data_IF_025910341591
#
_entry.id   IF_025910341591
#
_cell.length_a   1.000
_cell.length_b   1.000
_cell.length_c   1.000
_cell.angle_alpha   90.00
_cell.angle_beta   90.00
_cell.angle_gamma   90.00
#
_symmetry.space_group_name_H-M   'P 1'
#
loop_
_entity.id
_entity.type
_entity.pdbx_description
1 polymer ?
#
# COMPACT_ATOMS: atom_id res chain seq x y z
N UNK A 1 27.19 -10.46 19.24
CA UNK A 1 27.32 -10.27 17.36
C UNK A 1 26.42 -11.49 17.03
N UNK A 2 25.60 -11.48 16.62
CA UNK A 2 25.03 -12.44 15.74
C UNK A 2 25.47 -12.97 14.77
N UNK A 3 25.84 -14.34 14.41
CA UNK A 3 26.82 -14.42 13.48
C UNK A 3 25.53 -14.44 11.63
N UNK A 4 25.50 -13.66 10.97
CA UNK A 4 24.63 -13.38 9.62
C UNK A 4 25.67 -14.57 9.11
N UNK A 5 24.08 -15.41 9.13
CA UNK A 5 24.15 -16.92 8.54
C UNK A 5 24.25 -16.21 6.81
N UNK A 6 24.80 -16.84 6.02
CA UNK A 6 25.19 -16.40 4.50
C UNK A 6 23.47 -17.43 3.84
N UNK A 7 23.37 -16.59 3.15
CA UNK A 7 22.43 -16.91 2.19
C UNK A 7 23.38 -18.16 0.68
N UNK A 8 22.44 -19.11 1.00
CA UNK A 8 23.53 -19.99 -0.17
C UNK A 8 23.35 -19.71 -1.67
N UNK A 9 24.16 -20.03 -2.56
CA UNK A 9 23.93 -19.13 -3.76
C UNK A 9 22.65 -19.48 -5.15
N UNK A 10 22.12 -21.54 -4.68
CA UNK A 10 20.99 -21.38 -5.17
C UNK A 10 20.32 -21.20 -4.82
N UNK A 11 19.93 -20.93 -3.06
CA UNK A 11 18.54 -20.15 -3.00
C UNK A 11 18.50 -18.45 -3.13
N UNK A 12 19.38 -17.95 -3.44
CA UNK A 12 19.56 -16.47 -4.02
C UNK A 12 18.74 -16.93 -5.39
N UNK A 13 19.31 -17.40 -6.10
CA UNK A 13 18.79 -17.50 -7.48
C UNK A 13 17.37 -17.93 -7.66
N UNK A 14 16.77 -19.11 -6.54
CA UNK A 14 15.43 -19.55 -6.40
C UNK A 14 14.26 -18.46 -5.96
N UNK A 15 15.37 -17.72 -5.14
CA UNK A 15 14.73 -16.42 -4.45
C UNK A 15 14.57 -15.08 -5.51
N UNK A 16 15.34 -15.18 -6.34
CA UNK A 16 15.19 -13.98 -7.32
C UNK A 16 14.04 -14.07 -8.05
N UNK A 17 13.47 -15.49 -8.70
CA UNK A 17 12.34 -15.55 -9.66
C UNK A 17 11.07 -15.47 -8.61
N UNK A 18 11.28 -15.70 -7.60
CA UNK A 18 10.46 -15.68 -6.49
C UNK A 18 9.86 -14.25 -5.89
N UNK A 19 10.90 -13.43 -5.67
CA UNK A 19 11.28 -12.27 -4.93
C UNK A 19 10.41 -11.35 -6.43
N UNK A 20 10.93 -11.46 -7.92
CA UNK A 20 9.73 -10.66 -9.31
C UNK A 20 8.52 -10.90 -9.10
N UNK A 21 8.53 -12.61 -8.76
CA UNK A 21 6.84 -13.01 -9.38
C UNK A 21 5.83 -12.12 -7.63
N UNK A 22 6.28 -12.35 -6.56
CA UNK A 22 5.60 -11.33 -6.06
C UNK A 22 5.56 -10.30 -5.75
N UNK A 23 7.00 -9.24 -6.58
CA UNK A 23 6.59 -7.37 -7.31
C UNK A 23 5.71 -7.83 -8.13
N UNK A 24 5.82 -8.32 -8.92
CA UNK A 24 4.99 -8.15 -10.43
C UNK A 24 2.93 -7.84 -9.82
N UNK A 25 2.78 -8.59 -8.92
CA UNK A 25 1.38 -9.24 -8.16
C UNK A 25 1.21 -7.96 -7.40
N UNK A 26 2.21 -7.06 -6.54
CA UNK A 26 1.63 -6.71 -4.90
C UNK A 26 2.50 -5.16 -5.06
N UNK A 27 3.32 -5.17 -6.26
CA UNK A 27 4.63 -3.88 -6.45
C UNK A 27 3.93 -2.92 -7.00
N UNK A 28 2.17 -2.79 -7.74
CA UNK A 28 1.80 -1.43 -8.34
C UNK A 28 2.06 -0.01 -7.55
N UNK A 29 2.42 0.79 -8.61
CA UNK A 29 2.37 2.33 -7.65
C UNK A 29 4.30 2.35 -7.83
N UNK A 30 4.98 1.40 -7.64
CA UNK A 30 6.11 1.27 -6.61
C UNK A 30 7.12 1.55 -7.97
N UNK A 31 8.25 1.74 -8.16
CA UNK A 31 9.52 1.65 -9.22
C UNK A 31 10.11 0.05 -9.19
N UNK A 32 9.96 -0.12 -10.60
CA UNK A 32 10.77 -1.48 -10.05
C UNK A 32 11.66 -1.75 -9.15
N UNK A 33 12.86 -1.12 -9.32
CA UNK A 33 14.08 -1.00 -8.46
C UNK A 33 14.11 -1.14 -7.56
N UNK A 34 12.77 -0.23 -6.62
CA UNK A 34 12.67 -0.02 -5.57
C UNK A 34 11.82 -1.31 -4.87
N UNK A 35 10.54 -2.07 -5.50
CA UNK A 35 9.74 -3.02 -5.76
C UNK A 35 10.62 -3.80 -5.39
N UNK A 36 11.74 -4.67 -5.98
CA UNK A 36 12.43 -5.24 -6.03
C UNK A 36 13.56 -5.42 -5.09
N UNK A 37 13.96 -4.06 -4.46
CA UNK A 37 14.98 -4.02 -3.07
C UNK A 37 14.03 -4.02 -1.80
N UNK A 38 12.69 -3.78 -2.01
CA UNK A 38 11.75 -4.01 -0.76
C UNK A 38 11.30 -5.53 -0.27
N UNK A 39 11.00 -6.40 -1.80
CA UNK A 39 10.76 -7.66 -1.80
C UNK A 39 12.30 -8.61 -1.56
N UNK A 40 12.89 -7.83 -1.84
CA UNK A 40 14.56 -8.76 -1.42
C UNK A 40 15.05 -8.14 0.57
N UNK A 41 14.35 -7.69 0.74
CA UNK A 41 14.59 -7.45 2.24
C UNK A 41 13.49 -8.11 2.90
N UNK A 42 12.08 -8.30 2.39
CA UNK A 42 10.94 -9.27 2.88
C UNK A 42 11.73 -10.82 3.01
N UNK A 43 12.85 -10.61 1.96
CA UNK A 43 13.02 -12.64 1.39
C UNK A 43 13.69 -12.85 2.72
N UNK A 44 15.55 -11.62 2.67
CA UNK A 44 16.11 -11.81 3.21
C UNK A 44 15.59 -11.48 4.81
N UNK A 45 14.97 -11.15 5.33
CA UNK A 45 14.28 -11.22 6.35
C UNK A 45 13.49 -12.52 6.87
N UNK A 46 12.95 -13.11 5.91
CA UNK A 46 12.27 -14.67 5.83
C UNK A 46 13.55 -15.39 6.10
N UNK A 47 14.30 -15.83 5.49
CA UNK A 47 15.60 -16.50 5.48
C UNK A 47 16.03 -16.88 7.03
N UNK A 48 16.08 -15.32 7.56
CA UNK A 48 16.76 -14.98 8.62
C UNK A 48 15.61 -15.25 9.93
N UNK A 49 14.18 -15.13 9.89
CA UNK A 49 13.70 -14.93 10.84
C UNK A 49 12.69 -17.11 11.01
N UNK A 50 12.51 -17.43 9.66
CA UNK A 50 12.22 -18.96 9.64
C UNK A 50 12.73 -19.73 10.86
N UNK A 51 13.95 -20.34 11.31
CA UNK A 51 13.82 -20.91 12.30
C UNK A 51 13.00 -20.57 13.71
N UNK A 52 12.53 -19.53 13.64
CA UNK A 52 11.65 -19.59 14.91
C UNK A 52 9.96 -20.05 14.63
N UNK A 53 9.73 -20.20 13.27
CA UNK A 53 8.34 -20.64 12.52
C UNK A 53 8.67 -22.09 12.23
N UNK A 54 9.69 -22.55 11.61
CA UNK A 54 10.10 -24.01 11.66
C UNK A 54 8.74 -24.60 12.11
N UNK A 55 7.79 -25.79 10.95
CA UNK A 55 6.72 -26.19 11.69
C UNK A 55 5.69 -26.33 11.65
N UNK A 56 5.53 -24.41 11.90
CA UNK A 56 4.01 -24.06 11.59
C UNK A 56 3.71 -23.86 9.87
N UNK A 57 5.06 -23.62 8.94
CA UNK A 57 4.86 -23.22 7.30
C UNK A 57 5.89 -23.82 6.85
N UNK A 58 5.50 -23.77 5.65
CA UNK A 58 6.98 -24.02 4.65
C UNK A 58 7.24 -23.03 4.33
N UNK A 59 8.79 -22.97 4.10
CA UNK A 59 9.78 -22.12 4.53
C UNK A 59 9.65 -20.22 3.15
N UNK A 60 8.88 -21.33 1.74
CA UNK A 60 8.05 -20.55 0.79
C UNK A 60 7.11 -20.04 0.95
N UNK A 61 5.94 -20.44 1.52
CA UNK A 61 4.67 -19.92 2.17
C UNK A 61 5.21 -18.60 3.13
N UNK A 62 6.08 -19.09 3.92
CA UNK A 62 5.99 -17.84 5.48
C UNK A 62 7.35 -16.40 4.27
N UNK A 63 8.47 -16.94 3.57
CA UNK A 63 8.54 -16.17 2.76
C UNK A 63 7.37 -15.13 1.75
N UNK A 64 6.73 -16.13 1.50
CA UNK A 64 5.68 -14.89 0.51
C UNK A 64 4.90 -13.83 1.64
N UNK A 65 4.37 -14.57 2.81
CA UNK A 65 3.92 -13.28 3.37
C UNK A 65 5.11 -12.05 3.85
N UNK A 66 6.22 -12.90 3.92
CA UNK A 66 7.21 -11.70 4.38
C UNK A 66 7.48 -10.67 3.18
N UNK A 67 7.93 -11.33 2.15
CA UNK A 67 8.07 -10.41 0.90
C UNK A 67 6.90 -9.28 0.50
N UNK A 68 5.74 -10.15 0.37
CA UNK A 68 4.42 -9.23 0.14
C UNK A 68 4.29 -8.21 0.85
N UNK A 69 4.67 -8.49 2.43
CA UNK A 69 3.94 -7.57 3.46
C UNK A 69 4.92 -6.01 3.16
N UNK A 70 6.04 -6.61 2.84
CA UNK A 70 7.33 -5.78 2.98
C UNK A 70 6.91 -4.70 1.50
N UNK A 71 6.18 -5.22 0.43
CA UNK A 71 6.46 -4.82 -0.46
C UNK A 71 5.02 -3.62 -0.24
N UNK A 72 3.79 -4.16 0.35
CA UNK A 72 2.60 -3.98 0.45
C UNK A 72 2.50 -2.28 1.28
N UNK A 73 3.57 -2.74 2.30
CA UNK A 73 4.25 -1.56 3.47
C UNK A 73 4.72 -0.61 2.65
N UNK A 74 6.10 -0.53 2.10
CA UNK A 74 6.60 -0.17 1.11
C UNK A 74 5.51 0.74 0.18
N UNK A 75 5.08 0.57 -0.41
CA UNK A 75 3.63 0.60 -1.40
C UNK A 75 2.87 1.56 -0.78
N UNK A 76 2.72 1.61 0.49
CA UNK A 76 1.42 2.55 1.80
C UNK A 76 2.08 3.32 1.68
N UNK A 77 4.06 3.17 2.25
CA UNK A 77 4.65 4.87 2.67
C UNK A 77 4.98 5.57 1.46
N UNK A 78 5.02 5.07 0.17
CA UNK A 78 5.08 5.78 -0.90
C UNK A 78 4.05 6.01 -1.28
N UNK A 79 2.79 5.58 -1.37
CA UNK A 79 1.59 6.26 -1.67
C UNK A 79 1.13 7.34 -0.34
N UNK A 80 1.77 7.14 0.80
CA UNK A 80 1.22 8.18 1.95
C UNK A 80 2.63 8.97 1.80
N UNK A 81 3.90 9.23 1.01
CA UNK A 81 4.24 9.81 0.61
C UNK A 81 4.07 11.39 -0.48
N UNK A 82 3.20 10.47 -1.73
CA UNK A 82 2.51 10.75 -2.80
C UNK A 82 1.55 11.44 -2.49
N UNK A 83 0.62 11.01 -1.24
CA UNK A 83 -0.88 11.49 -1.27
C UNK A 83 -0.78 13.52 -0.61
N UNK A 84 0.04 13.59 0.20
CA UNK A 84 0.54 15.34 -0.16
C UNK A 84 0.70 16.08 -1.25
N UNK A 85 1.40 15.15 -2.07
CA UNK A 85 2.44 16.03 -2.80
C UNK A 85 2.64 15.46 -4.75
N UNK A 86 1.65 15.12 -4.99
CA UNK A 86 1.17 15.40 -6.64
C UNK A 86 0.36 16.21 -7.50
N UNK A 87 -0.07 17.19 -6.13
CA UNK A 87 -0.37 18.49 -6.46
C UNK A 87 0.57 19.69 -5.80
N UNK A 88 1.37 19.32 -5.56
CA UNK A 88 2.36 20.31 -4.54
C UNK A 88 4.22 20.48 -5.44
N UNK A 89 3.54 19.55 -6.50
CA UNK A 89 5.05 19.54 -7.46
C UNK A 89 4.41 21.33 -7.72
N UNK A 90 5.86 22.31 -7.88
CA UNK A 90 5.96 23.25 -7.62
C UNK A 90 5.87 23.71 -8.99
N UNK A 91 5.97 22.73 -10.10
CA UNK A 91 5.56 22.70 -11.70
C UNK A 91 4.72 22.50 -11.69
N UNK A 92 4.04 21.48 -11.29
CA UNK A 92 2.20 21.59 -11.28
C UNK A 92 1.59 22.24 -12.03
N UNK A 93 0.67 22.01 -12.63
CA UNK A 93 -0.10 23.16 -13.68
C UNK A 93 -1.61 22.04 -13.61
N UNK A 94 -2.56 23.11 -12.66
CA UNK A 94 -3.72 22.29 -12.53
C UNK A 94 -4.34 22.90 -13.74
N UNK A 95 -5.64 21.43 -14.77
CA UNK A 95 -6.02 21.70 -15.82
C UNK A 95 -6.96 22.67 -15.97
N UNK A 96 -7.06 23.99 -15.12
CA UNK A 96 -8.03 24.66 -14.80
C UNK A 96 -7.16 26.24 -14.77
N UNK A 97 -5.64 26.28 -14.71
CA UNK A 97 -5.09 27.26 -14.83
C UNK A 97 -3.81 27.13 -15.90
N UNK A 98 -3.38 28.62 -16.02
CA UNK A 98 -2.48 28.59 -16.83
C UNK A 98 -0.95 28.43 -16.29
N UNK A 99 -0.67 28.66 -14.66
CA UNK A 99 0.59 28.77 -14.21
C UNK A 99 0.53 27.71 -13.33
N UNK A 100 1.40 27.57 -13.24
CA UNK A 100 2.53 26.59 -11.97
C UNK A 100 2.33 26.83 -10.33
N UNK A 101 2.20 25.72 -9.73
CA UNK A 101 1.58 25.92 -7.61
C UNK A 101 3.30 26.66 -7.31
N UNK A 102 4.52 26.65 -7.70
CA UNK A 102 5.22 27.55 -7.34
C UNK A 102 5.20 29.24 -7.02
N UNK A 103 4.29 29.43 -8.27
CA UNK A 103 3.92 30.86 -8.14
C UNK A 103 3.09 31.36 -7.19
N UNK A 104 2.55 30.47 -6.08
CA UNK A 104 1.18 30.81 -5.40
C UNK A 104 1.88 30.55 -4.21
N UNK A 105 3.04 30.13 -4.07
CA UNK A 105 3.79 30.29 -2.43
C UNK A 105 3.34 31.69 -1.53
N UNK A 106 2.76 32.67 -1.97
CA UNK A 106 2.71 33.93 -1.57
C UNK A 106 1.59 33.52 -0.63
N UNK A 107 1.69 33.43 0.45
CA UNK A 107 1.01 33.17 1.73
C UNK A 107 -0.52 32.98 1.27
N UNK A 108 -1.03 31.52 0.41
CA UNK A 108 -2.11 30.84 0.36
C UNK A 108 -2.06 29.85 1.69
N UNK A 109 -2.94 30.53 3.36
CA UNK A 109 -3.26 29.24 3.99
C UNK A 109 -4.19 28.37 3.28
N UNK A 110 -3.63 26.77 3.12
CA UNK A 110 -4.62 25.91 2.33
C UNK A 110 -5.19 25.71 3.00
N UNK A 111 -6.42 25.92 2.20
CA UNK A 111 -8.01 24.92 2.53
C UNK A 111 -7.69 23.60 2.58
N UNK A 112 -7.44 23.76 4.38
CA UNK A 112 -7.93 21.56 5.42
C UNK A 112 -8.99 21.30 5.07
N UNK A 113 -10.23 21.87 4.45
CA UNK A 113 -11.58 21.68 4.58
C UNK A 113 -12.03 20.19 4.14
N UNK A 114 -10.76 19.59 2.99
CA UNK A 114 -11.25 18.29 2.27
C UNK A 114 -10.97 17.56 3.36
N UNK A 115 -9.49 17.47 4.21
CA UNK A 115 -8.95 16.63 4.82
C UNK A 115 -9.44 16.50 5.74
N UNK A 116 -10.55 17.36 6.56
CA UNK A 116 -11.05 17.16 7.65
C UNK A 116 -12.68 16.51 7.24
N UNK A 117 -13.34 16.98 5.79
CA UNK A 117 -14.67 16.06 5.63
C UNK A 117 -14.37 14.37 5.46
N UNK A 118 -12.95 14.20 5.39
CA UNK A 118 -12.42 12.88 4.79
C UNK A 118 -12.38 12.17 5.95
N UNK A 119 -11.37 12.68 6.96
CA UNK A 119 -11.74 12.17 8.30
C UNK A 119 -12.76 12.26 9.03
N UNK A 120 -13.59 12.80 8.75
CA UNK A 120 -14.74 12.80 9.82
C UNK A 120 -15.71 11.64 9.18
N UNK A 121 -15.95 11.62 7.88
CA UNK A 121 -16.73 10.70 6.95
C UNK A 121 -16.23 9.05 7.44
N UNK A 122 -14.43 8.76 7.51
CA UNK A 122 -13.98 8.12 8.26
C UNK A 122 -14.29 7.50 9.75
N UNK A 123 -14.60 8.40 10.30
CA UNK A 123 -15.00 8.52 11.45
C UNK A 123 -16.27 7.47 11.86
N UNK A 124 -17.30 7.70 11.05
CA UNK A 124 -18.54 7.58 10.40
C UNK A 124 -18.86 5.77 10.38
N UNK A 125 -17.89 5.45 9.40
CA UNK A 125 -17.36 3.78 9.22
C UNK A 125 -17.58 2.88 10.49
N UNK A 126 -17.59 1.69 9.78
CA UNK A 126 -17.27 0.74 10.56
C UNK A 126 -16.33 -0.35 10.36
N UNK A 127 -15.81 -0.90 11.38
CA UNK A 127 -14.35 -1.32 11.29
C UNK A 127 -13.91 -2.09 9.70
N UNK A 128 -14.82 -2.72 9.43
CA UNK A 128 -14.44 -3.72 8.19
C UNK A 128 -14.02 -2.65 7.17
N UNK A 129 -15.80 -1.78 7.01
CA UNK A 129 -15.78 -0.52 5.64
C UNK A 129 -14.72 0.30 5.61
N UNK A 130 -14.39 0.96 7.25
CA UNK A 130 -12.60 1.28 7.24
C UNK A 130 -11.83 0.76 6.86
N UNK A 131 -11.29 -0.25 7.10
CA UNK A 131 -9.90 -1.10 6.35
C UNK A 131 -10.20 -1.11 4.70
N UNK A 132 -10.98 -1.23 4.47
CA UNK A 132 -11.47 -1.14 2.66
C UNK A 132 -11.49 -0.06 2.40
N UNK A 133 -11.81 1.23 3.12
CA UNK A 133 -11.71 2.40 2.59
C UNK A 133 -10.19 2.55 2.48
N UNK A 134 -9.93 2.99 3.55
CA UNK A 134 -8.01 2.88 3.95
C UNK A 134 -7.09 2.20 2.66
N UNK A 135 -7.76 1.06 2.28
CA UNK A 135 -6.77 0.00 1.31
C UNK A 135 -7.05 0.94 0.08
N UNK A 136 -8.45 1.53 -0.65
CA UNK A 136 -8.81 2.35 -1.25
C UNK A 136 -7.74 3.55 -1.86
N UNK A 137 -7.73 4.45 -0.67
CA UNK A 137 -7.54 5.20 -0.61
C UNK A 137 -5.83 5.02 -1.08
N UNK A 138 -5.12 4.17 -0.34
CA UNK A 138 -3.79 3.74 -0.50
C UNK A 138 -3.29 2.70 -1.81
N UNK A 139 -4.61 2.58 -2.25
CA UNK A 139 -4.34 2.28 -4.13
C UNK A 139 -4.17 0.75 -4.30
N UNK A 140 -4.39 0.12 -2.95
CA UNK A 140 -4.68 -1.14 -3.28
C UNK A 140 -5.59 -1.35 -4.71
N UNK A 141 -5.30 -3.17 -5.38
CA UNK A 141 -6.56 -2.76 -5.95
C UNK A 141 -7.63 -4.13 -5.62
N UNK A 142 -8.72 -5.07 -6.13
CA UNK A 142 -9.76 -5.28 -5.76
C UNK A 142 -8.85 -6.32 -5.25
N UNK A 143 -7.79 -7.38 -5.99
CA UNK A 143 -7.36 -8.55 -5.63
C UNK A 143 -6.27 -8.20 -4.50
N UNK A 144 -5.60 -7.33 -4.16
CA UNK A 144 -4.72 -6.74 -2.62
C UNK A 144 -5.87 -6.93 -1.52
N UNK A 145 -6.81 -6.50 -1.74
CA UNK A 145 -8.01 -6.09 -0.92
C UNK A 145 -8.42 -7.62 0.01
N UNK A 146 -8.87 -8.30 -1.58
CA UNK A 146 -9.07 -9.55 -1.11
C UNK A 146 -8.49 -10.50 -0.55
N UNK A 147 -7.07 -10.57 -0.91
CA UNK A 147 -6.21 -11.43 -0.34
C UNK A 147 -5.41 -10.65 1.01
N UNK A 148 -5.58 -9.78 1.03
CA UNK A 148 -4.27 -9.11 2.35
C UNK A 148 -5.67 -9.05 3.49
N UNK A 149 -7.25 -9.22 3.32
CA UNK A 149 -8.46 -8.93 4.34
C UNK A 149 -8.86 -10.22 4.51
N UNK A 150 -8.68 -11.35 3.64
CA UNK A 150 -9.09 -12.41 3.34
C UNK A 150 -11.08 -12.20 3.06
N UNK A 151 -10.90 -11.86 2.22
CA UNK A 151 -12.39 -11.54 1.71
C UNK A 151 -12.65 -11.86 0.17
N UNK A 152 -13.89 -12.67 -0.02
CA UNK A 152 -14.24 -13.02 -0.89
C UNK A 152 -15.27 -11.96 -1.96
N UNK A 153 -15.44 -12.03 -2.83
CA UNK A 153 -15.74 -11.01 -4.05
C UNK A 153 -17.13 -10.95 -3.40
N UNK A 154 -17.73 -11.28 -3.24
CA UNK A 154 -19.15 -10.49 -2.87
C UNK A 154 -19.31 -10.24 -1.57
N UNK A 155 -18.29 -10.47 -0.60
CA UNK A 155 -17.75 -9.45 0.64
C UNK A 155 -17.67 -7.90 0.23
N UNK A 156 -16.30 -8.31 -1.01
CA UNK A 156 -16.08 -6.65 -0.99
C UNK A 156 -16.74 -6.10 -2.02
N UNK A 157 -17.76 -6.32 -2.83
CA UNK A 157 -18.86 -5.65 -3.38
C UNK A 157 -20.00 -5.09 -2.39
N UNK A 158 -20.23 -5.49 -1.47
CA UNK A 158 -21.32 -5.51 -0.36
C UNK A 158 -20.78 -4.17 0.73
N UNK A 159 -19.34 -4.60 0.94
CA UNK A 159 -18.44 -3.07 1.65
C UNK A 159 -18.48 -2.37 0.71
N UNK A 160 -18.10 -2.40 -1.13
CA UNK A 160 -18.08 -1.03 -1.63
C UNK A 160 -19.48 -0.30 -1.84
N UNK A 161 -20.80 -1.15 -2.09
CA UNK A 161 -21.83 -0.51 -1.63
C UNK A 161 -22.57 0.12 -0.59
N UNK A 162 -21.83 -0.58 0.56
CA UNK A 162 -21.92 0.08 1.99
C UNK A 162 -21.18 1.71 1.97
N UNK A 163 -19.82 1.56 1.51
CA UNK A 163 -19.35 2.82 1.07
C UNK A 163 -19.51 3.83 0.87
N UNK A 164 -20.31 3.70 -0.48
CA UNK A 164 -20.84 4.36 -1.55
C UNK A 164 -22.18 5.02 -0.71
N UNK A 165 -23.11 4.21 -0.35
CA UNK A 165 -24.34 4.62 0.83
C UNK A 165 -23.98 5.82 1.64
N UNK A 166 -23.00 5.39 2.34
CA UNK A 166 -23.43 6.29 3.55
C UNK A 166 -21.89 7.49 3.26
N UNK A 167 -21.52 7.68 1.90
CA UNK A 167 -20.71 8.78 1.51
C UNK A 167 -22.30 9.61 0.87
N UNK A 168 -23.19 8.94 0.32
CA UNK A 168 -24.21 9.75 -0.33
C UNK A 168 -25.00 9.85 0.79
N UNK A 169 -25.28 9.21 1.98
CA UNK A 169 -25.70 9.86 3.46
C UNK A 169 -25.38 11.30 3.68
N UNK A 170 -23.74 11.12 4.15
CA UNK A 170 -22.86 11.90 4.21
C UNK A 170 -23.02 13.33 3.46
N UNK A 171 -23.09 13.22 2.38
CA UNK A 171 -22.90 14.53 1.37
C UNK A 171 -24.48 15.26 1.37
N UNK A 172 -25.34 14.62 1.81
CA UNK A 172 -26.86 15.12 1.73
C UNK A 172 -26.98 15.65 3.50
N UNK A 173 -26.24 15.51 4.37
CA UNK A 173 -26.65 16.13 5.96
C UNK A 173 -25.59 17.48 5.83
#
# INVERSE_FOLDING_TARGET
MKQRKHIPSGLVQEGMHFVEGVCRLYGGCLEWEDCLMEGWKGFVFAFHSYPAHEGSYEFWEYAFFCVRDHVLLAKREYNRCKRPESGFSLDYIPPDRDEPAIGRLAAVQGDFVNSVMLRDYLSHLGFREKRVAWAYINRYTDAEIMDYYQLDRQSLTDIRRCLRVKMEQYQAS
#
